data_IF_307699166046
#
_entry.id   IF_307699166046
#
_cell.length_a   1.000
_cell.length_b   1.000
_cell.length_c   1.000
_cell.angle_alpha   90.00
_cell.angle_beta   90.00
_cell.angle_gamma   90.00
#
_symmetry.space_group_name_H-M   'P 1'
#
loop_
_entity.id
_entity.type
_entity.pdbx_description
1 polymer ?
#
# COMPACT_ATOMS: atom_id res chain seq x y z
N UNK A 1 34.31 -25.84 -34.53
CA UNK A 1 34.45 -24.68 -34.02
C UNK A 1 32.85 -24.53 -33.56
N UNK A 2 32.43 -24.43 -32.06
CA UNK A 2 31.19 -24.53 -31.31
C UNK A 2 30.64 -23.46 -32.18
N UNK A 3 29.54 -23.46 -32.53
CA UNK A 3 28.12 -22.74 -32.71
C UNK A 3 27.14 -23.25 -32.38
N UNK A 4 26.94 -23.50 -31.29
CA UNK A 4 25.67 -23.53 -30.44
C UNK A 4 25.27 -22.48 -30.39
N UNK A 5 24.72 -21.63 -31.65
CA UNK A 5 23.79 -20.40 -31.62
C UNK A 5 23.44 -20.94 -30.15
N UNK A 6 22.88 -20.45 -29.67
CA UNK A 6 21.58 -20.56 -28.09
C UNK A 6 20.37 -19.86 -28.75
N UNK A 7 20.68 -19.10 -30.34
CA UNK A 7 18.88 -18.67 -30.09
C UNK A 7 18.29 -19.63 -30.95
N UNK A 8 16.98 -19.84 -30.31
CA UNK A 8 15.88 -20.75 -31.00
C UNK A 8 15.56 -20.38 -32.44
N UNK A 9 15.02 -21.55 -32.94
CA UNK A 9 14.30 -21.47 -34.02
C UNK A 9 13.17 -20.66 -34.00
N UNK A 10 13.03 -19.65 -34.90
CA UNK A 10 12.00 -18.73 -34.86
C UNK A 10 10.90 -19.93 -35.02
N UNK A 11 10.55 -20.85 -36.37
CA UNK A 11 9.44 -21.63 -36.66
C UNK A 11 9.02 -22.58 -35.59
N UNK A 12 9.63 -22.64 -34.68
CA UNK A 12 9.69 -23.64 -33.96
C UNK A 12 9.26 -22.87 -32.23
N UNK A 13 9.65 -21.48 -32.27
CA UNK A 13 9.34 -20.97 -30.55
C UNK A 13 8.70 -19.47 -30.74
N UNK A 14 7.47 -19.94 -30.18
CA UNK A 14 6.18 -19.00 -30.83
C UNK A 14 7.05 -17.32 -30.15
N UNK A 15 6.61 -16.54 -30.47
CA UNK A 15 6.90 -15.15 -30.34
C UNK A 15 7.79 -14.37 -30.65
N UNK A 16 9.21 -15.15 -31.45
CA UNK A 16 9.75 -14.46 -32.33
C UNK A 16 9.93 -13.95 -33.81
N UNK A 17 8.99 -14.11 -34.27
CA UNK A 17 8.24 -13.26 -35.49
C UNK A 17 8.15 -11.79 -35.55
N UNK A 18 8.81 -10.77 -36.29
CA UNK A 18 8.20 -9.62 -36.42
C UNK A 18 6.92 -9.12 -35.99
N UNK A 19 6.33 -8.93 -34.71
CA UNK A 19 5.30 -8.75 -34.69
C UNK A 19 4.78 -9.89 -33.12
N UNK A 20 5.69 -10.59 -32.73
CA UNK A 20 6.03 -10.49 -31.48
C UNK A 20 4.65 -10.88 -30.71
N UNK A 21 3.55 -11.41 -30.97
CA UNK A 21 2.46 -12.07 -30.85
C UNK A 21 2.15 -13.50 -29.99
N UNK A 22 2.61 -13.78 -28.72
CA UNK A 22 2.32 -14.69 -28.06
C UNK A 22 0.75 -15.24 -28.28
N UNK A 23 0.44 -16.14 -28.36
CA UNK A 23 -0.99 -16.71 -28.57
C UNK A 23 -1.70 -15.94 -27.30
N UNK A 24 -2.98 -15.42 -27.16
CA UNK A 24 -3.65 -15.70 -25.90
C UNK A 24 -3.71 -16.54 -25.50
N UNK A 25 -3.54 -16.87 -24.32
CA UNK A 25 -3.44 -17.97 -22.87
C UNK A 25 -1.28 -18.29 -22.79
N UNK A 26 -0.88 -18.04 -23.89
CA UNK A 26 0.82 -18.27 -23.26
C UNK A 26 1.39 -17.39 -22.27
N UNK A 27 1.03 -16.40 -22.59
CA UNK A 27 1.21 -15.36 -20.79
C UNK A 27 -0.35 -16.24 -20.12
N UNK A 28 0.79 -16.37 -18.58
CA UNK A 28 -0.37 -16.70 -17.73
C UNK A 28 -1.25 -15.74 -17.80
N UNK A 29 -2.60 -15.93 -17.59
CA UNK A 29 -3.66 -14.64 -17.43
C UNK A 29 -2.96 -13.67 -16.40
N UNK A 30 -3.03 -12.60 -16.57
CA UNK A 30 -2.51 -11.72 -15.41
C UNK A 30 -3.15 -11.57 -13.95
N UNK A 31 -1.90 -12.52 -13.43
CA UNK A 31 -1.98 -12.87 -11.75
C UNK A 31 -2.77 -11.78 -11.35
N UNK A 32 -4.32 -11.80 -11.09
CA UNK A 32 -5.11 -10.90 -10.82
C UNK A 32 -4.32 -10.74 -9.18
N UNK A 33 -3.80 -9.35 -9.26
CA UNK A 33 -2.72 -9.10 -7.94
C UNK A 33 -3.94 -9.81 -6.54
N UNK A 34 -3.56 -10.58 -5.94
CA UNK A 34 -5.03 -11.46 -5.12
C UNK A 34 -5.19 -9.79 -4.16
N UNK A 35 -6.69 -9.49 -4.39
CA UNK A 35 -7.22 -8.54 -3.36
C UNK A 35 -7.19 -9.05 -2.14
N UNK A 36 -6.90 -10.23 -1.70
CA UNK A 36 -6.86 -10.65 -0.53
C UNK A 36 -5.73 -10.96 0.25
N UNK A 37 -4.44 -10.73 -0.24
CA UNK A 37 -3.16 -11.32 -0.29
C UNK A 37 -2.71 -9.89 1.13
N UNK A 38 -3.57 -9.15 1.59
CA UNK A 38 -3.87 -8.98 2.96
C UNK A 38 -3.84 -9.20 3.98
N UNK A 39 -2.95 -9.26 5.74
CA UNK A 39 -4.03 -9.91 6.47
C UNK A 39 -5.17 -9.68 6.59
N UNK A 40 -5.81 -11.04 6.90
CA UNK A 40 -7.40 -11.01 7.12
C UNK A 40 -7.52 -9.78 8.36
N UNK A 41 -8.16 -8.64 8.15
CA UNK A 41 -8.42 -7.71 9.08
C UNK A 41 -9.76 -8.00 10.57
N UNK A 42 -9.58 -9.05 10.35
CA UNK A 42 -10.35 -9.57 12.04
C UNK A 42 -10.20 -8.55 13.08
N UNK A 43 -8.65 -8.64 13.73
CA UNK A 43 -8.47 -8.09 14.59
C UNK A 43 -7.97 -7.03 14.54
N UNK A 44 -8.77 -5.74 14.44
CA UNK A 44 -7.94 -4.80 14.69
C UNK A 44 -9.14 -4.28 16.39
N UNK A 45 -8.28 -4.74 17.11
CA UNK A 45 -8.92 -4.25 18.36
C UNK A 45 -9.21 -2.21 18.87
N UNK A 46 -10.36 -1.93 19.23
CA UNK A 46 -10.66 -0.24 19.17
C UNK A 46 -9.66 -0.20 20.31
N UNK A 47 -8.21 -0.51 20.21
CA UNK A 47 -7.00 0.27 21.51
C UNK A 47 -7.87 1.56 22.34
N UNK A 48 -8.75 1.17 23.37
CA UNK A 48 -8.96 2.38 23.93
C UNK A 48 -8.32 3.67 24.24
N UNK A 49 -6.63 3.71 23.65
CA UNK A 49 -5.21 4.59 24.00
C UNK A 49 -6.02 6.22 23.58
N UNK A 50 -6.90 6.17 22.69
CA UNK A 50 -7.27 7.29 21.94
C UNK A 50 -7.81 8.24 23.04
N UNK A 51 -8.68 7.69 23.66
CA UNK A 51 -9.18 8.56 24.87
C UNK A 51 -8.34 9.54 26.13
N UNK A 52 -6.92 8.63 25.98
CA UNK A 52 -6.15 9.16 27.44
C UNK A 52 -5.27 10.54 26.95
N UNK A 53 -4.93 10.12 25.76
CA UNK A 53 -4.17 11.96 25.16
C UNK A 53 -4.96 13.25 24.58
N UNK A 54 -6.47 12.89 24.40
CA UNK A 54 -7.11 13.59 23.88
C UNK A 54 -7.75 14.17 24.92
N UNK A 55 -7.87 13.43 25.96
CA UNK A 55 -8.39 13.86 27.36
C UNK A 55 -7.24 14.79 27.70
N UNK A 56 -6.03 14.97 27.33
CA UNK A 56 -5.01 15.48 28.21
C UNK A 56 -5.07 16.53 27.67
N UNK A 57 -5.00 16.66 26.04
CA UNK A 57 -5.02 17.80 25.16
C UNK A 57 -6.19 18.94 25.76
N UNK A 58 -7.20 18.32 26.06
CA UNK A 58 -8.60 18.76 25.98
C UNK A 58 -8.42 19.47 27.99
N UNK A 59 -7.56 19.06 28.79
CA UNK A 59 -7.17 19.81 30.15
C UNK A 59 -6.44 20.64 29.63
N UNK A 60 -5.21 20.45 28.81
CA UNK A 60 -4.15 21.88 28.90
C UNK A 60 -4.99 22.68 28.04
N UNK A 61 -5.89 22.13 26.62
CA UNK A 61 -6.56 23.82 26.31
C UNK A 61 -7.46 24.77 26.91
N UNK A 62 -8.02 23.60 28.00
CA UNK A 62 -8.94 24.21 29.03
C UNK A 62 -7.89 25.17 29.95
N UNK A 63 -7.05 24.71 30.32
CA UNK A 63 -5.74 25.43 31.21
C UNK A 63 -5.51 26.77 30.34
N UNK A 64 -5.13 26.41 28.95
CA UNK A 64 -4.44 27.39 28.55
C UNK A 64 -5.59 28.64 28.21
N UNK A 65 -7.02 28.40 27.98
CA UNK A 65 -8.28 29.19 27.88
C UNK A 65 -8.18 30.06 28.92
N UNK A 66 -8.27 29.32 30.32
CA UNK A 66 -8.48 30.36 31.58
C UNK A 66 -7.49 31.13 32.03
N UNK A 67 -6.32 31.01 31.51
CA UNK A 67 -5.34 31.75 31.37
C UNK A 67 -4.92 32.77 30.48
N UNK A 68 -5.35 32.49 29.40
CA UNK A 68 -5.46 33.62 28.83
C UNK A 68 -7.19 34.61 29.12
N UNK A 69 -7.84 34.27 28.97
CA UNK A 69 -9.13 35.10 29.87
C UNK A 69 -8.94 35.81 31.29
N UNK A 70 -8.22 35.16 32.06
CA UNK A 70 -7.71 35.73 32.99
C UNK A 70 -6.41 36.86 33.00
N UNK A 71 -5.78 36.38 32.03
CA UNK A 71 -4.62 37.78 31.70
C UNK A 71 -5.62 38.53 31.04
N UNK A 72 -6.38 38.99 30.02
CA UNK A 72 -7.55 39.31 29.58
C UNK A 72 -8.06 40.40 30.81
N UNK A 73 -8.41 39.70 32.11
CA UNK A 73 -9.37 40.47 32.69
C UNK A 73 -8.32 41.21 33.87
N UNK A 74 -7.02 40.97 33.85
CA UNK A 74 -6.06 41.28 34.89
C UNK A 74 -5.11 42.86 34.15
N UNK A 75 -5.32 42.86 32.86
CA UNK A 75 -4.75 44.29 32.08
C UNK A 75 -5.67 45.35 32.44
#
# INVERSE_FOLDING_TARGET
>A
MDDKNPDPDPRTTPGLEPGGSVPPGETPPAEGSTPDAGPEETHNPTTGWAKAPVFLIGVLVLVALVYFVARIWLQ
#
